data_IF_920204720028
#
_entry.id   IF_920204720028
#
_cell.length_a   1.000
_cell.length_b   1.000
_cell.length_c   1.000
_cell.angle_alpha   90.00
_cell.angle_beta   90.00
_cell.angle_gamma   90.00
#
_symmetry.space_group_name_H-M   'P 1'
#
loop_
_entity.id
_entity.type
_entity.pdbx_description
1 polymer ?
#
# COMPACT_ATOMS: atom_id res chain seq x y z
N UNK A 1 -29.10 -15.85 -28.65
CA UNK A 1 -27.69 -15.13 -28.71
C UNK A 1 -26.95 -15.43 -27.20
N UNK A 2 -25.92 -16.07 -26.93
CA UNK A 2 -24.95 -15.24 -25.68
C UNK A 2 -23.87 -14.12 -26.57
N UNK A 3 -24.30 -12.92 -26.45
CA UNK A 3 -23.31 -11.99 -26.32
C UNK A 3 -21.82 -12.64 -25.70
N UNK A 4 -20.81 -12.93 -26.39
CA UNK A 4 -19.65 -12.95 -25.58
C UNK A 4 -19.15 -11.84 -25.53
N UNK A 5 -18.51 -11.65 -23.71
CA UNK A 5 -17.93 -10.26 -23.40
C UNK A 5 -16.32 -10.71 -23.98
N UNK A 6 -16.15 -9.20 -24.67
CA UNK A 6 -15.23 -9.18 -25.30
C UNK A 6 -13.75 -8.94 -23.80
N UNK A 7 -13.11 -10.05 -23.67
CA UNK A 7 -12.25 -10.04 -23.01
C UNK A 7 -10.78 -9.16 -23.65
N UNK A 8 -11.02 -7.67 -23.69
CA UNK A 8 -9.39 -7.45 -23.82
C UNK A 8 -8.39 -7.59 -23.48
N UNK A 9 -7.39 -8.09 -23.90
CA UNK A 9 -5.90 -8.29 -23.24
C UNK A 9 -5.73 -6.73 -22.44
N UNK A 10 -5.71 -6.53 -21.23
CA UNK A 10 -5.31 -5.46 -20.43
C UNK A 10 -3.59 -5.82 -20.75
N UNK A 11 -3.36 -4.87 -20.82
CA UNK A 11 -1.62 -4.69 -21.45
C UNK A 11 -1.11 -4.67 -19.55
N UNK A 12 0.58 -5.15 -19.80
CA UNK A 12 0.90 -5.63 -18.62
C UNK A 12 1.13 -4.33 -17.88
N UNK A 13 1.59 -2.86 -18.24
CA UNK A 13 1.29 -1.90 -17.73
C UNK A 13 -0.24 -1.34 -17.01
N UNK A 14 -1.10 -1.59 -17.72
CA UNK A 14 -2.56 -1.45 -17.53
C UNK A 14 -2.59 -2.18 -16.44
N UNK A 15 -2.15 -3.75 -16.10
CA UNK A 15 -2.81 -4.40 -14.78
C UNK A 15 -2.29 -4.11 -13.80
N UNK A 16 -0.50 -3.37 -14.17
CA UNK A 16 0.38 -3.18 -13.06
C UNK A 16 -0.47 -1.70 -12.42
N UNK A 17 -1.00 -0.70 -13.25
CA UNK A 17 -1.33 0.09 -12.87
C UNK A 17 -2.92 0.21 -12.10
N UNK A 18 -3.39 -0.94 -12.81
CA UNK A 18 -5.03 -1.17 -12.08
C UNK A 18 -4.41 -1.57 -10.54
N UNK A 19 -3.29 -2.53 -10.34
CA UNK A 19 -3.64 -3.20 -9.05
C UNK A 19 -2.79 -2.22 -8.36
N UNK A 20 -2.02 -0.65 -8.89
CA UNK A 20 -1.25 0.48 -7.72
C UNK A 20 -2.79 0.72 -7.15
N UNK A 21 -3.44 1.29 -8.13
CA UNK A 21 -4.84 2.24 -7.86
C UNK A 21 -6.18 1.68 -6.87
N UNK A 22 -6.12 0.24 -7.27
CA UNK A 22 -7.17 -1.04 -6.57
C UNK A 22 -6.37 -0.36 -4.86
N UNK A 23 -5.17 -0.84 -4.81
CA UNK A 23 -4.33 -0.89 -3.27
C UNK A 23 -4.47 0.66 -2.72
N UNK A 24 -3.90 1.45 -3.36
CA UNK A 24 -4.28 2.60 -2.91
C UNK A 24 -5.63 3.07 -2.75
N UNK A 25 -6.79 2.92 -3.16
CA UNK A 25 -8.08 2.65 -2.71
C UNK A 25 -8.57 2.22 -1.21
N UNK A 26 -8.08 0.75 -1.59
CA UNK A 26 -8.27 -0.50 -1.01
C UNK A 26 -8.08 -0.05 0.60
N UNK A 27 -6.86 1.23 1.16
CA UNK A 27 -6.27 1.26 2.43
C UNK A 27 -6.73 2.98 2.20
N UNK A 28 -7.34 3.45 2.06
CA UNK A 28 -8.44 5.12 2.37
C UNK A 28 -8.96 4.38 2.89
N UNK A 29 -9.25 5.41 4.37
CA UNK A 29 -9.94 5.09 5.35
C UNK A 29 -11.43 5.99 4.86
N UNK A 30 -11.78 5.44 3.76
CA UNK A 30 -13.22 5.92 3.09
C UNK A 30 -14.46 4.73 3.79
N UNK A 31 -15.23 5.61 4.26
CA UNK A 31 -16.59 4.72 4.34
C UNK A 31 -16.72 4.37 3.14
N UNK A 32 -16.76 2.61 2.87
CA UNK A 32 -17.22 2.01 1.73
C UNK A 32 -18.37 2.53 1.01
N UNK A 33 -19.21 3.20 1.59
CA UNK A 33 -20.87 3.18 1.06
C UNK A 33 -20.79 4.67 0.45
N UNK A 34 -19.41 5.65 0.41
CA UNK A 34 -19.17 6.61 -0.65
C UNK A 34 -18.41 5.88 -1.95
N UNK A 35 -18.90 5.93 -2.92
CA UNK A 35 -18.42 5.43 -4.48
C UNK A 35 -17.40 5.58 -4.56
N UNK A 36 -16.59 4.46 -4.72
CA UNK A 36 -15.12 4.15 -5.52
C UNK A 36 -15.66 3.34 -6.69
N UNK A 37 -14.76 3.33 -7.38
CA UNK A 37 -15.33 1.86 -8.83
C UNK A 37 -15.13 0.57 -8.04
N UNK A 38 -16.54 0.06 -8.12
CA UNK A 38 -16.70 -1.05 -7.35
C UNK A 38 -15.31 -2.35 -7.47
N UNK A 39 -14.50 -2.23 -6.88
CA UNK A 39 -13.40 -2.92 -6.87
C UNK A 39 -14.06 -4.50 -6.74
N UNK A 40 -13.71 -5.35 -7.79
CA UNK A 40 -14.32 -6.82 -7.45
C UNK A 40 -12.81 -7.67 -6.42
N UNK A 41 -13.48 -7.80 -5.25
CA UNK A 41 -12.26 -8.81 -4.62
C UNK A 41 -11.61 -10.11 -5.37
N UNK A 42 -12.50 -10.45 -6.37
CA UNK A 42 -12.05 -11.53 -6.89
C UNK A 42 -11.04 -10.79 -8.06
N UNK A 43 -11.64 -9.82 -9.11
CA UNK A 43 -11.14 -9.10 -9.63
C UNK A 43 -9.33 -8.97 -9.08
N UNK A 44 -9.24 -8.10 -8.23
CA UNK A 44 -8.13 -7.46 -7.54
C UNK A 44 -7.24 -8.61 -7.16
N UNK A 45 -7.82 -9.89 -6.55
CA UNK A 45 -7.28 -10.80 -6.01
C UNK A 45 -6.11 -11.80 -7.35
N UNK A 46 -6.77 -11.81 -8.55
CA UNK A 46 -6.58 -11.76 -9.55
C UNK A 46 -5.57 -11.47 -10.23
N UNK A 47 -5.83 -9.94 -10.36
CA UNK A 47 -4.54 -9.34 -10.96
C UNK A 47 -3.25 -8.84 -9.76
N UNK A 48 -3.41 -8.63 -8.65
CA UNK A 48 -2.87 -8.76 -7.45
C UNK A 48 -1.39 -10.26 -7.62
N UNK A 49 -2.32 -11.26 -7.89
CA UNK A 49 -1.57 -12.53 -7.95
C UNK A 49 -0.81 -12.74 -9.26
N UNK A 50 -1.41 -11.97 -10.62
CA UNK A 50 -0.52 -11.78 -12.19
C UNK A 50 0.61 -10.32 -12.23
N UNK A 51 0.80 -9.63 -11.30
CA UNK A 51 1.63 -8.50 -10.98
C UNK A 51 2.27 -9.24 -10.18
N UNK A 52 1.98 -9.49 -8.99
CA UNK A 52 3.45 -9.49 -7.18
C UNK A 52 3.83 -10.83 -7.10
N UNK A 53 3.01 -11.81 -7.79
CA UNK A 53 2.47 -13.05 -7.00
C UNK A 53 2.17 -13.88 -6.18
N UNK A 54 1.45 -12.59 -4.85
CA UNK A 54 0.68 -12.84 -3.83
C UNK A 54 -0.59 -13.57 -3.95
N UNK A 55 -0.81 -14.80 -3.72
CA UNK A 55 -1.97 -15.51 -3.74
C UNK A 55 -2.75 -15.34 -2.36
N UNK A 56 -3.73 -14.31 -2.65
CA UNK A 56 -4.96 -13.49 -1.73
C UNK A 56 -5.78 -14.76 -1.93
N UNK A 57 -6.60 -15.00 -1.12
CA UNK A 57 -8.17 -15.88 -1.14
C UNK A 57 -8.57 -14.58 -0.15
N UNK A 58 -9.86 -13.88 -0.37
CA UNK A 58 -10.07 -13.02 0.15
C UNK A 58 -11.40 -13.62 -0.62
N UNK A 59 -12.80 -13.62 -0.08
CA UNK A 59 -14.21 -13.37 -0.36
C UNK A 59 -14.97 -11.91 -0.32
N UNK A 60 -14.29 -11.44 0.81
CA UNK A 60 -15.07 -9.94 0.81
C UNK A 60 -13.61 -8.80 1.04
N UNK A 61 -14.32 -7.97 0.69
CA UNK A 61 -13.38 -6.43 0.86
C UNK A 61 -12.91 -6.10 2.02
N UNK A 62 -13.66 -6.78 3.08
CA UNK A 62 -12.96 -6.04 4.69
C UNK A 62 -11.58 -7.42 4.96
N UNK A 63 -11.68 -8.86 4.24
CA UNK A 63 -10.98 -9.39 4.40
C UNK A 63 -9.55 -9.55 3.65
N UNK A 64 -9.90 -8.45 2.82
CA UNK A 64 -8.55 -8.02 1.42
C UNK A 64 -7.90 -7.10 2.08
N UNK A 65 -8.69 -5.79 2.93
CA UNK A 65 -8.26 -5.29 3.39
C UNK A 65 -7.45 -5.29 4.47
N UNK A 66 -7.92 -6.11 5.12
CA UNK A 66 -6.95 -6.80 6.83
C UNK A 66 -5.35 -7.32 5.86
N UNK A 67 -5.24 -7.89 4.66
CA UNK A 67 -4.45 -8.91 4.20
C UNK A 67 -3.55 -7.87 4.27
N UNK A 68 -4.04 -6.88 3.04
CA UNK A 68 -3.18 -5.78 2.52
C UNK A 68 -2.38 -4.74 3.55
N UNK A 69 -2.90 -4.65 4.82
CA UNK A 69 -2.40 -3.71 5.84
C UNK A 69 -1.57 -4.97 6.57
N UNK A 70 -1.61 -6.30 6.92
CA UNK A 70 -0.81 -7.14 7.33
C UNK A 70 0.34 -7.10 6.29
N UNK A 71 0.50 -6.76 5.26
CA UNK A 71 1.37 -6.59 4.31
C UNK A 71 2.44 -5.45 3.88
N UNK A 72 1.53 -4.71 4.28
CA UNK A 72 2.50 -3.24 4.64
C UNK A 72 3.19 -3.32 6.00
N UNK A 73 2.55 -4.30 7.20
CA UNK A 73 3.22 -4.48 8.16
C UNK A 73 4.56 -4.88 8.60
N UNK A 74 5.10 -5.85 7.13
CA UNK A 74 5.51 -7.00 7.05
C UNK A 74 6.75 -5.95 5.79
N UNK A 75 6.75 -5.47 5.10
CA UNK A 75 7.62 -4.87 4.03
C UNK A 75 8.73 -5.12 3.97
N UNK A 76 9.43 -3.84 4.87
CA UNK A 76 10.67 -3.96 5.37
C UNK A 76 11.58 -4.74 5.75
N UNK A 77 10.64 -6.28 5.73
CA UNK A 77 12.10 -7.44 6.26
C UNK A 77 12.13 -8.21 5.06
N UNK A 78 11.31 -8.07 3.84
CA UNK A 78 11.19 -9.08 2.43
C UNK A 78 12.54 -8.64 2.22
N UNK A 79 13.25 -7.36 1.78
CA UNK A 79 14.94 -7.41 1.06
C UNK A 79 15.62 -8.22 2.18
N UNK A 80 15.67 -8.04 3.04
CA UNK A 80 16.73 -8.85 4.05
C UNK A 80 16.48 -10.09 3.79
N UNK A 81 15.35 -10.94 3.87
CA UNK A 81 14.96 -12.09 3.65
C UNK A 81 15.62 -12.92 2.46
N UNK A 82 15.22 -11.95 1.69
CA UNK A 82 15.55 -12.11 0.04
C UNK A 82 17.15 -12.05 -0.18
N UNK A 83 18.08 -11.55 0.28
CA UNK A 83 19.39 -11.26 0.26
C UNK A 83 20.34 -12.38 0.89
N UNK A 84 19.53 -12.70 2.14
CA UNK A 84 20.27 -14.15 2.73
C UNK A 84 20.25 -15.21 2.20
N UNK A 85 19.48 -15.31 1.54
CA UNK A 85 19.17 -16.97 0.95
C UNK A 85 19.33 -18.14 1.14
N UNK A 86 18.82 -17.94 2.87
CA UNK A 86 19.07 -18.57 3.75
C UNK A 86 18.59 -20.81 3.38
N UNK A 87 19.04 -21.48 3.33
CA UNK A 87 18.32 -22.53 2.71
C UNK A 87 17.77 -22.68 1.58
N UNK A 88 18.63 -22.16 0.82
CA UNK A 88 18.08 -22.01 -0.83
C UNK A 88 16.49 -21.33 -1.12
N UNK A 89 15.98 -21.59 -2.54
CA UNK A 89 15.13 -21.08 -2.93
C UNK A 89 13.39 -21.05 -2.12
N UNK A 90 13.82 -22.53 -2.37
CA UNK A 90 12.23 -22.90 -1.59
C UNK A 90 12.01 -22.47 -0.31
N UNK A 91 13.31 -22.58 0.98
CA UNK A 91 13.07 -22.15 2.57
C UNK A 91 12.68 -20.67 2.40
N UNK A 92 13.90 -19.88 1.37
CA UNK A 92 13.29 -18.49 1.17
C UNK A 92 11.67 -18.44 0.91
N UNK A 93 11.45 -18.65 -0.13
CA UNK A 93 10.46 -18.54 -0.07
C UNK A 93 8.94 -18.54 0.82
N UNK A 94 9.24 -19.92 1.77
CA UNK A 94 8.82 -20.14 3.05
C UNK A 94 8.62 -19.18 3.70
N UNK A 95 10.08 -18.72 4.40
CA UNK A 95 10.29 -17.36 4.80
C UNK A 95 9.50 -16.21 4.58
N UNK A 96 9.65 -16.08 3.16
CA UNK A 96 8.82 -15.04 2.55
C UNK A 96 7.29 -14.79 3.52
N UNK A 97 6.50 -15.95 2.98
CA UNK A 97 4.95 -16.61 3.08
C UNK A 97 4.62 -16.18 4.78
N UNK A 98 5.62 -17.02 5.23
CA UNK A 98 5.76 -16.56 6.99
C UNK A 98 5.72 -15.12 7.44
N UNK A 99 6.83 -14.34 6.69
CA UNK A 99 6.43 -12.61 7.02
C UNK A 99 4.98 -12.22 6.25
N UNK A 100 4.57 -12.73 5.49
CA UNK A 100 3.52 -11.97 4.29
C UNK A 100 2.22 -12.40 4.71
N UNK A 101 2.29 -13.47 5.68
CA UNK A 101 0.86 -14.65 5.52
C UNK A 101 0.35 -15.34 4.38
N UNK A 102 0.86 -14.70 3.27
CA UNK A 102 0.10 -15.02 1.83
C UNK A 102 1.47 -15.96 1.12
N UNK A 103 0.84 -16.94 0.40
CA UNK A 103 1.95 -17.61 -0.44
C UNK A 103 2.34 -16.71 -1.56
N UNK A 104 3.51 -16.43 -2.06
CA UNK A 104 4.40 -16.03 -2.88
C UNK A 104 4.59 -17.09 -4.10
N UNK A 105 3.85 -17.17 -5.29
CA UNK A 105 4.75 -17.32 -6.16
C UNK A 105 5.55 -16.79 -6.95
N UNK A 106 6.55 -18.09 -7.44
CA UNK A 106 7.81 -17.42 -8.13
C UNK A 106 8.30 -18.80 -8.40
N UNK A 107 9.06 -19.31 -9.72
CA UNK A 107 9.58 -20.17 -10.22
C UNK A 107 10.92 -20.10 -10.12
N UNK A 108 11.58 -18.92 -10.16
CA UNK A 108 13.27 -18.41 -10.48
C UNK A 108 13.22 -17.52 -8.83
N UNK A 109 14.63 -17.48 -8.91
CA UNK A 109 15.11 -16.08 -7.92
C UNK A 109 15.13 -15.08 -8.66
N UNK A 110 14.85 -14.57 -9.78
CA UNK A 110 14.93 -13.47 -10.50
C UNK A 110 13.27 -13.00 -10.83
N UNK A 111 12.51 -13.91 -10.79
CA UNK A 111 11.23 -13.73 -10.73
C UNK A 111 10.74 -13.57 -9.02
N UNK A 112 11.59 -14.27 -8.39
CA UNK A 112 11.48 -13.99 -6.87
C UNK A 112 12.03 -12.35 -6.55
N UNK A 113 12.83 -12.36 -6.96
CA UNK A 113 13.48 -10.62 -6.75
C UNK A 113 12.01 -9.36 -6.93
N UNK A 114 12.01 -9.56 -8.75
CA UNK A 114 11.60 -8.66 -9.40
C UNK A 114 9.92 -8.71 -8.45
N UNK A 115 9.23 -9.87 -7.80
CA UNK A 115 8.40 -9.68 -7.08
C UNK A 115 8.06 -8.86 -5.97
N UNK A 116 9.06 -9.54 -5.02
CA UNK A 116 9.39 -8.71 -4.15
C UNK A 116 9.57 -6.88 -3.96
N UNK A 117 10.66 -7.02 -4.92
CA UNK A 117 10.57 -5.12 -5.66
C UNK A 117 9.22 -4.97 -5.55
N UNK A 118 8.87 -5.09 -6.18
CA UNK A 118 7.15 -4.43 -6.42
C UNK A 118 6.63 -4.12 -5.32
N UNK A 119 6.02 -5.39 -4.49
CA UNK A 119 5.89 -5.78 -3.26
C UNK A 119 6.19 -4.20 -2.42
N UNK A 120 7.38 -3.99 -2.39
CA UNK A 120 7.99 -3.28 -1.72
C UNK A 120 7.73 -1.56 -1.72
N UNK A 121 8.00 -1.55 -3.40
CA UNK A 121 7.85 -0.15 -4.25
C UNK A 121 5.52 0.02 -3.75
N UNK A 122 5.13 -1.02 -3.50
CA UNK A 122 3.63 -0.69 -3.51
C UNK A 122 3.10 -0.08 -1.87
N UNK A 123 4.02 -1.22 -1.19
CA UNK A 123 4.23 -0.74 0.07
C UNK A 123 4.14 0.70 0.81
N UNK A 124 6.31 0.34 0.06
CA UNK A 124 6.31 2.18 0.17
C UNK A 124 5.60 3.32 -0.10
N UNK A 125 4.95 3.51 -1.09
CA UNK A 125 4.46 4.10 -1.78
C UNK A 125 2.83 4.58 -0.84
N UNK A 126 2.60 3.61 -0.43
CA UNK A 126 1.26 3.78 0.47
C UNK A 126 2.05 4.40 1.52
N UNK A 127 3.05 4.10 2.63
CA UNK A 127 3.36 4.76 3.74
C UNK A 127 3.91 6.04 3.83
N UNK A 128 4.31 6.28 2.62
CA UNK A 128 4.91 7.62 2.15
C UNK A 128 3.78 8.76 2.30
N UNK A 129 2.36 8.11 1.39
CA UNK A 129 1.37 8.85 1.23
C UNK A 129 0.32 8.68 2.97
N UNK A 130 0.33 7.73 3.35
CA UNK A 130 -0.09 7.38 4.99
C UNK A 130 0.66 8.80 5.94
N UNK A 131 2.22 8.98 6.08
CA UNK A 131 2.82 9.62 6.69
C UNK A 131 2.14 11.15 5.91
N UNK A 132 2.07 11.64 4.97
CA UNK A 132 1.74 12.91 4.33
C UNK A 132 0.63 13.19 4.80
N UNK A 133 -0.39 12.15 4.87
CA UNK A 133 -2.12 12.85 5.67
C UNK A 133 -2.14 12.76 6.79
N UNK A 134 -1.33 11.82 7.80
CA UNK A 134 -1.00 12.48 9.14
C UNK A 134 -0.38 13.40 9.66
N UNK A 135 0.86 14.37 9.12
CA UNK A 135 1.24 15.07 9.09
C UNK A 135 0.34 16.90 8.71
N UNK A 136 -0.38 16.57 7.75
CA UNK A 136 -1.49 17.06 7.49
C UNK A 136 -2.81 17.44 7.60
N UNK A 137 -3.07 16.01 8.42
CA UNK A 137 -3.95 16.00 9.64
C UNK A 137 -3.51 16.64 10.98
N UNK A 138 -2.38 16.22 11.28
CA UNK A 138 -2.21 17.18 12.70
C UNK A 138 -2.26 18.70 12.33
N UNK A 139 -1.43 19.44 11.46
CA UNK A 139 -1.41 20.79 10.86
C UNK A 139 -2.58 21.61 10.49
N UNK A 140 -3.87 20.78 10.13
CA UNK A 140 -5.05 21.33 10.00
C UNK A 140 -5.73 20.83 11.28
N UNK A 141 -5.70 19.42 12.91
CA UNK A 141 -5.74 19.78 14.06
C UNK A 141 -5.47 20.94 15.06
N UNK A 142 -4.28 21.45 14.64
CA UNK A 142 -3.39 22.38 15.34
C UNK A 142 -4.00 24.00 14.69
N UNK A 143 -4.71 24.22 13.54
CA UNK A 143 -4.84 25.36 13.04
C UNK A 143 -6.55 25.34 13.72
N UNK A 144 -7.40 24.14 13.49
CA UNK A 144 -8.61 24.29 14.05
C UNK A 144 -8.61 24.13 15.71
N UNK A 145 -7.60 24.03 16.35
CA UNK A 145 -7.63 24.03 17.95
C UNK A 145 -7.04 25.49 18.14
N UNK A 146 -6.17 25.62 17.47
CA UNK A 146 -5.81 28.03 17.88
C UNK A 146 -6.67 28.93 16.67
N UNK A 147 -7.59 28.09 16.26
CA UNK A 147 -8.87 29.09 16.29
C UNK A 147 -9.61 28.88 16.97
N UNK A 148 -10.13 28.03 18.05
CA UNK A 148 -10.70 28.02 18.94
C UNK A 148 -10.10 28.64 20.27
N UNK A 149 -8.86 29.25 20.54
CA UNK A 149 -8.50 30.35 21.39
C UNK A 149 -8.38 31.21 20.79
N UNK A 150 -8.94 31.98 19.53
CA UNK A 150 -8.63 33.00 19.08
C UNK A 150 -7.45 33.54 18.72
N UNK A 151 -6.49 32.49 18.11
CA UNK A 151 -5.15 32.67 17.66
C UNK A 151 -5.74 32.37 16.13
N UNK A 152 -5.55 33.95 14.96
CA UNK A 152 -5.96 33.82 13.77
C UNK A 152 -4.23 32.84 12.99
N UNK A 153 -4.72 31.96 12.85
CA UNK A 153 -3.61 31.85 11.85
C UNK A 153 -3.73 31.40 10.73
N UNK A 154 -4.50 32.96 9.89
CA UNK A 154 -4.91 33.08 8.35
C UNK A 154 -3.36 32.63 7.50
N UNK A 155 -3.40 31.59 7.17
CA UNK A 155 -2.35 30.61 6.35
C UNK A 155 -2.10 30.86 4.67
N UNK A 156 -1.78 31.43 4.39
CA UNK A 156 -1.90 31.53 3.08
C UNK A 156 -0.40 30.26 2.39
N UNK A 157 -1.04 29.45 1.64
CA UNK A 157 -0.30 28.01 1.12
C UNK A 157 1.30 27.73 1.33
N UNK A 158 2.23 28.98 1.26
CA UNK A 158 3.67 29.50 1.52
C UNK A 158 4.28 29.11 3.16
N UNK A 159 2.73 29.83 4.00
CA UNK A 159 3.17 29.35 5.29
C UNK A 159 2.68 27.71 5.96
N UNK A 160 1.98 26.90 5.20
CA UNK A 160 1.21 25.41 5.17
C UNK A 160 2.94 25.23 5.16
N UNK A 161 3.80 25.10 3.93
CA UNK A 161 5.16 24.45 3.46
C UNK A 161 5.79 24.85 4.46
N UNK A 162 6.14 26.61 4.83
CA UNK A 162 7.12 26.66 6.19
C UNK A 162 7.11 25.75 7.35
N UNK A 163 5.75 25.60 7.99
CA UNK A 163 5.41 24.75 9.03
C UNK A 163 5.31 23.01 8.60
N UNK A 164 5.29 22.76 7.77
CA UNK A 164 5.76 21.44 7.50
C UNK A 164 7.24 21.14 7.50
N UNK A 165 8.06 22.11 6.66
CA UNK A 165 9.23 21.99 7.27
C UNK A 165 9.83 22.35 8.28
N UNK A 166 9.60 23.26 9.55
CA UNK A 166 9.48 22.93 10.94
C UNK A 166 9.29 21.56 11.82
N UNK A 167 8.35 21.25 11.27
CA UNK A 167 7.31 19.90 11.60
C UNK A 167 8.65 18.51 11.60
N UNK A 168 9.02 18.74 10.17
CA UNK A 168 9.96 17.60 9.85
C UNK A 168 11.55 17.87 10.30
N UNK A 169 11.83 19.38 10.47
CA UNK A 169 13.18 19.61 11.34
C UNK A 169 13.07 19.30 12.81
N UNK A 170 11.97 19.55 13.45
CA UNK A 170 11.81 19.73 14.99
C UNK A 170 11.09 18.82 15.04
N UNK A 171 10.55 17.97 14.45
CA UNK A 171 9.55 16.98 14.97
C UNK A 171 9.91 15.49 15.88
N UNK A 172 9.70 15.41 16.86
CA UNK A 172 10.17 14.49 17.78
C UNK A 172 10.17 12.75 17.06
N UNK A 173 12.16 13.06 17.36
CA UNK A 173 12.16 11.60 16.75
C UNK A 173 11.65 10.26 18.29
N UNK A 174 10.90 10.02 17.63
CA UNK A 174 9.99 8.60 18.52
C UNK A 174 11.57 7.96 18.90
N UNK A 175 11.83 8.04 20.05
CA UNK A 175 12.73 7.14 21.06
C UNK A 175 11.72 5.72 21.19
N UNK A 176 13.00 5.12 20.98
CA UNK A 176 12.87 3.63 20.47
C UNK A 176 12.00 2.61 21.25
#
# INVERSE_FOLDING_TARGET
MKLKQNSQPTSKEGLEQYVKDSFMILLENRPVDKALPSISPKKFTSAMRKVTGLDVKSSSLLELKQTLVKLIGGHDKLPSILNQRQGGFIATKYKLRSVLGVPLRARSWAELQQRVSLLVTLCSVYVDLAEKRFNQAKISSFIGSSSLEGIDLSETQERKEQHLKMLLKYGIKKHG
#
